data_IF_910559300160
#
_entry.id   IF_910559300160
#
_cell.length_a   1.000
_cell.length_b   1.000
_cell.length_c   1.000
_cell.angle_alpha   90.00
_cell.angle_beta   90.00
_cell.angle_gamma   90.00
#
_symmetry.space_group_name_H-M   'P 1'
#
loop_
_entity.id
_entity.type
_entity.pdbx_description
1 polymer ?
#
# COMPACT_ATOMS: atom_id res chain seq x y z
N UNK A 1 19.17 11.53 -23.61
CA UNK A 1 18.97 10.50 -22.12
C UNK A 1 18.80 11.79 -20.83
N UNK A 2 19.67 13.00 -20.88
CA UNK A 2 19.75 13.72 -19.73
C UNK A 2 18.78 14.37 -19.56
N UNK A 3 17.51 14.44 -20.58
CA UNK A 3 16.41 14.73 -20.12
C UNK A 3 15.57 14.13 -19.43
N UNK A 4 15.48 12.81 -19.63
CA UNK A 4 14.42 11.96 -19.06
C UNK A 4 15.02 11.70 -17.57
N UNK A 5 16.16 11.59 -16.98
CA UNK A 5 16.47 11.70 -15.60
C UNK A 5 16.29 12.99 -14.70
N UNK A 6 15.72 14.23 -15.78
CA UNK A 6 15.78 14.91 -15.04
C UNK A 6 13.69 15.46 -14.49
N UNK A 7 13.06 15.11 -16.10
CA UNK A 7 11.55 15.01 -15.82
C UNK A 7 11.02 13.25 -14.98
N UNK A 8 11.43 12.76 -14.42
CA UNK A 8 10.97 11.43 -13.94
C UNK A 8 10.52 12.18 -12.04
N UNK A 9 11.37 12.58 -11.85
CA UNK A 9 11.37 13.09 -10.01
C UNK A 9 10.01 14.40 -10.30
N UNK A 10 9.94 15.16 -11.19
CA UNK A 10 9.14 16.20 -11.73
C UNK A 10 7.68 15.85 -11.80
N UNK A 11 7.58 14.40 -12.49
CA UNK A 11 6.31 13.96 -12.56
C UNK A 11 5.92 13.35 -11.00
N UNK A 12 6.64 12.92 -10.22
CA UNK A 12 6.34 12.52 -9.24
C UNK A 12 6.13 13.45 -8.28
N UNK A 13 6.16 14.80 -8.54
CA UNK A 13 6.25 16.10 -7.39
C UNK A 13 5.10 16.55 -7.63
N UNK A 14 4.36 15.97 -9.22
CA UNK A 14 2.88 16.96 -10.16
C UNK A 14 2.25 16.14 -9.60
N UNK A 15 2.27 14.71 -9.55
CA UNK A 15 1.58 14.02 -9.35
C UNK A 15 1.03 13.57 -7.67
N UNK A 16 2.23 14.38 -6.82
CA UNK A 16 1.91 14.38 -5.90
C UNK A 16 1.41 15.69 -4.95
N UNK A 17 1.56 16.26 -5.65
CA UNK A 17 0.44 17.73 -5.46
C UNK A 17 -0.63 17.84 -6.28
N UNK A 18 -0.91 17.22 -7.23
CA UNK A 18 -2.36 16.95 -7.33
C UNK A 18 -3.30 15.74 -6.39
N UNK A 19 -2.16 15.13 -6.00
CA UNK A 19 -3.00 14.34 -5.45
C UNK A 19 -3.24 14.94 -3.73
N UNK A 20 -2.68 15.85 -3.07
CA UNK A 20 -2.53 16.80 -1.95
C UNK A 20 -3.68 17.56 -2.27
N UNK A 21 -3.58 17.82 -3.97
CA UNK A 21 -4.87 19.16 -3.91
C UNK A 21 -6.55 18.04 -3.73
N UNK A 22 -6.65 16.82 -4.44
CA UNK A 22 -8.04 16.16 -4.40
C UNK A 22 -8.16 16.10 -2.73
N UNK A 23 -7.68 15.86 -1.96
CA UNK A 23 -7.69 15.37 -0.43
C UNK A 23 -8.33 16.55 0.12
N UNK A 24 -7.28 18.01 0.11
CA UNK A 24 -7.77 18.88 0.27
C UNK A 24 -8.88 18.90 -0.50
N UNK A 25 -9.50 19.32 -1.46
CA UNK A 25 -11.33 19.54 -2.31
C UNK A 25 -12.08 18.57 -1.38
N UNK A 26 -11.85 17.61 -1.18
CA UNK A 26 -12.45 16.49 -0.77
C UNK A 26 -12.80 16.80 0.59
N UNK A 27 -11.91 17.09 2.11
CA UNK A 27 -12.10 17.48 2.76
C UNK A 27 -12.82 18.85 3.00
N UNK A 28 -12.51 19.81 2.06
CA UNK A 28 -13.17 20.95 2.05
C UNK A 28 -14.76 21.18 1.84
N UNK A 29 -15.02 20.03 0.82
CA UNK A 29 -16.40 19.77 0.45
C UNK A 29 -17.09 19.01 1.96
N UNK A 30 -16.68 17.77 2.19
CA UNK A 30 -17.07 17.39 3.35
C UNK A 30 -17.87 18.33 4.49
N UNK A 31 -16.58 18.89 4.95
CA UNK A 31 -16.81 19.97 6.07
C UNK A 31 -18.02 20.92 5.50
N UNK A 32 -17.80 21.52 4.15
CA UNK A 32 -19.00 22.53 3.97
C UNK A 32 -20.39 21.64 3.75
N UNK A 33 -20.27 20.21 3.53
CA UNK A 33 -21.57 19.40 3.54
C UNK A 33 -22.13 19.27 4.44
N UNK A 34 -21.16 19.44 5.93
CA UNK A 34 -21.55 19.11 7.26
C UNK A 34 -22.18 20.47 7.85
N UNK A 35 -21.35 21.62 7.32
CA UNK A 35 -22.07 23.10 8.08
C UNK A 35 -23.43 23.21 7.02
N UNK A 36 -23.32 22.84 6.17
CA UNK A 36 -24.64 22.88 5.29
C UNK A 36 -26.04 22.38 5.74
N UNK A 37 -25.55 20.94 6.52
CA UNK A 37 -26.67 19.98 6.76
C UNK A 37 -27.25 20.71 8.32
N UNK A 38 -25.99 20.73 9.00
CA UNK A 38 -26.52 21.51 10.69
C UNK A 38 -27.55 22.52 10.26
N UNK A 39 -26.68 23.72 9.14
CA UNK A 39 -27.91 24.78 9.46
C UNK A 39 -29.45 24.58 8.77
N UNK A 40 -29.34 23.51 8.13
CA UNK A 40 -30.51 22.98 7.22
C UNK A 40 -31.83 22.21 8.28
N UNK A 41 -30.99 21.55 9.56
CA UNK A 41 -31.66 20.84 10.39
C UNK A 41 -32.17 21.48 11.46
N UNK A 42 -31.33 22.86 11.68
CA UNK A 42 -31.35 24.00 12.66
C UNK A 42 -32.57 24.52 12.04
N UNK A 43 -32.72 25.01 10.70
CA UNK A 43 -33.78 25.22 10.56
C UNK A 43 -35.41 24.84 10.50
N UNK A 44 -35.07 23.44 10.07
CA UNK A 44 -36.38 22.65 9.88
C UNK A 44 -36.81 22.54 11.69
N UNK A 45 -36.05 22.22 12.41
CA UNK A 45 -36.20 22.62 14.12
C UNK A 45 -37.35 23.51 14.85
N UNK A 46 -36.54 24.89 14.42
CA UNK A 46 -37.26 26.19 14.11
C UNK A 46 -38.50 26.40 13.58
N UNK A 47 -38.83 25.69 12.66
CA UNK A 47 -39.93 25.26 11.52
C UNK A 47 -41.11 24.66 12.60
N UNK A 48 -40.78 23.90 13.12
CA UNK A 48 -41.58 22.78 14.00
C UNK A 48 -42.12 23.21 14.64
N UNK A 49 -41.23 24.15 15.44
CA UNK A 49 -41.43 24.36 16.98
C UNK A 49 -41.98 25.84 16.52
N UNK A 50 -41.94 26.82 15.63
CA UNK A 50 -43.04 27.45 15.23
C UNK A 50 -44.44 26.68 15.13
N UNK A 51 -44.29 26.41 13.96
CA UNK A 51 -45.45 25.67 13.37
C UNK A 51 -46.32 24.94 14.36
N UNK A 52 -46.16 24.49 15.28
CA UNK A 52 -46.43 23.65 16.38
C UNK A 52 -47.16 24.98 17.70
N UNK A 53 -46.70 25.66 18.13
CA UNK A 53 -46.77 26.53 18.55
C UNK A 53 -47.81 27.12 18.12
N UNK A 54 -48.12 27.85 16.76
CA UNK A 54 -49.25 28.27 15.91
C UNK A 54 -50.29 27.72 16.14
N UNK A 55 -50.27 26.48 16.06
CA UNK A 55 -51.84 25.36 15.95
C UNK A 55 -52.00 25.23 17.35
N UNK A 56 -51.16 25.18 18.25
CA UNK A 56 -51.59 25.71 20.21
C UNK A 56 -52.21 26.53 20.15
N UNK A 57 -51.72 27.55 19.35
CA UNK A 57 -52.32 29.61 19.98
C UNK A 57 -53.58 28.78 19.70
N UNK A 58 -54.71 28.52 18.82
CA UNK A 58 -55.72 28.13 17.94
C UNK A 58 -56.65 27.95 19.17
N UNK A 59 -55.56 27.30 20.59
CA UNK A 59 -56.64 26.39 21.43
C UNK A 59 -56.56 27.60 22.99
N UNK A 60 -55.74 28.26 22.74
CA UNK A 60 -55.58 29.69 23.49
C UNK A 60 -57.11 30.79 23.55
N UNK A 61 -57.10 31.10 24.72
CA UNK A 61 -58.26 32.29 24.48
C UNK A 61 -59.60 31.76 25.17
N UNK A 62 -60.87 32.55 24.74
CA UNK A 62 -61.75 32.15 25.76
C UNK A 62 -62.69 30.94 24.63
N UNK A 63 -63.75 30.46 25.49
CA UNK A 63 -64.86 29.28 24.59
C UNK A 63 -65.34 29.99 24.03
N UNK A 64 -65.62 29.78 23.27
CA UNK A 64 -66.86 30.25 22.19
C UNK A 64 -68.25 29.80 22.88
N UNK A 65 -69.14 30.68 23.43
CA UNK A 65 -70.26 30.52 23.80
C UNK A 65 -71.24 28.94 23.05
N UNK A 66 -71.54 27.86 23.49
CA UNK A 66 -72.26 27.04 22.79
C UNK A 66 -73.68 27.70 23.17
N UNK A 67 -74.68 27.68 22.14
CA UNK A 67 -76.15 27.52 22.42
C UNK A 67 -76.76 26.74 23.52
N UNK A 68 -75.79 25.91 24.11
CA UNK A 68 -76.72 25.30 25.52
C UNK A 68 -75.58 25.85 26.72
N UNK A 69 -75.42 26.37 26.97
CA UNK A 69 -74.51 27.34 28.01
C UNK A 69 -75.46 27.96 29.13
N UNK A 70 -75.77 27.54 30.21
CA UNK A 70 -76.64 28.60 30.41
C UNK A 70 -75.96 30.18 31.10
N UNK A 71 -76.81 30.74 30.37
CA UNK A 71 -75.87 32.12 30.72
C UNK A 71 -76.08 32.54 32.28
N UNK A 72 -77.13 31.91 33.20
CA UNK A 72 -76.65 32.15 34.26
C UNK A 72 -76.80 31.11 35.21
N UNK A 73 -75.76 30.52 35.40
CA UNK A 73 -75.88 29.64 36.83
C UNK A 73 -74.66 29.63 38.10
N UNK A 74 -74.06 29.83 38.25
CA UNK A 74 -73.54 30.43 39.63
C UNK A 74 -73.04 31.14 40.10
N UNK A 75 -72.44 31.54 41.52
CA UNK A 75 -71.66 32.57 42.85
C UNK A 75 -70.49 32.65 42.35
N UNK A 76 -69.69 32.48 40.66
CA UNK A 76 -68.81 32.89 40.09
C UNK A 76 -68.97 34.24 39.80
N UNK A 77 -68.23 35.46 40.06
CA UNK A 77 -68.42 36.61 39.49
C UNK A 77 -67.86 37.14 38.15
N UNK A 78 -67.57 35.77 37.81
CA UNK A 78 -67.04 35.91 35.89
C UNK A 78 -67.55 34.72 35.09
N UNK A 79 -68.92 35.16 34.15
CA UNK A 79 -69.61 34.20 33.27
C UNK A 79 -68.10 33.50 32.76
N UNK A 80 -68.31 31.83 32.61
CA UNK A 80 -66.85 30.79 32.05
C UNK A 80 -66.77 31.04 30.98
N UNK A 81 -67.75 32.01 29.99
CA UNK A 81 -66.84 32.34 28.59
C UNK A 81 -66.01 32.95 28.87
N UNK A 82 -65.75 34.12 29.60
CA UNK A 82 -64.67 34.78 29.62
C UNK A 82 -63.80 34.44 30.19
N UNK A 83 -63.62 33.30 31.25
CA UNK A 83 -62.21 32.49 31.62
C UNK A 83 -61.60 32.60 30.93
N UNK A 84 -60.09 32.76 30.90
CA UNK A 84 -58.78 32.70 30.06
C UNK A 84 -58.78 30.89 30.20
N UNK A 85 -58.39 30.53 28.94
CA UNK A 85 -58.44 29.08 29.02
C UNK A 85 -57.07 28.81 28.53
N UNK A 86 -56.14 27.73 29.48
CA UNK A 86 -54.71 27.48 28.60
C UNK A 86 -55.12 26.58 27.72
N UNK A 87 -53.91 26.19 27.17
CA UNK A 87 -53.43 24.89 25.99
C UNK A 87 -53.41 24.01 26.63
N UNK A 88 -52.70 23.98 28.06
CA UNK A 88 -52.37 22.52 28.61
C UNK A 88 -54.17 21.96 29.43
N UNK A 89 -55.12 23.02 29.21
CA UNK A 89 -56.46 22.99 30.12
C UNK A 89 -57.44 22.12 28.77
N UNK A 90 -57.22 22.15 27.95
CA UNK A 90 -57.91 21.72 26.49
C UNK A 90 -57.27 20.68 25.96
N UNK A 91 -55.82 20.45 26.04
CA UNK A 91 -55.06 19.33 24.82
C UNK A 91 -54.68 18.23 26.11
N UNK A 92 -54.90 17.04 25.93
CA UNK A 92 -53.62 16.11 26.51
C UNK A 92 -52.48 15.83 26.06
N UNK A 93 -51.45 15.69 26.95
CA UNK A 93 -50.20 15.54 26.78
C UNK A 93 -49.94 14.27 25.14
N UNK A 94 -50.76 13.39 25.32
CA UNK A 94 -50.77 13.01 23.53
C UNK A 94 -51.15 13.30 22.71
N UNK A 95 -52.40 14.30 22.73
CA UNK A 95 -52.55 15.41 21.66
C UNK A 95 -51.40 16.09 21.30
N UNK A 96 -50.97 16.65 21.98
CA UNK A 96 -49.69 17.93 22.05
C UNK A 96 -48.61 17.06 21.26
N UNK A 97 -48.18 15.61 21.72
CA UNK A 97 -47.40 14.74 21.38
C UNK A 97 -47.76 14.36 19.69
N UNK A 98 -48.82 13.85 19.24
CA UNK A 98 -49.22 13.90 17.96
C UNK A 98 -49.02 14.86 17.25
N UNK A 99 -49.50 16.44 17.83
CA UNK A 99 -49.07 17.52 16.83
C UNK A 99 -47.80 17.34 16.67
N UNK A 100 -47.02 17.54 17.58
CA UNK A 100 -45.68 17.48 17.41
C UNK A 100 -44.73 16.40 16.38
N UNK A 101 -45.10 15.30 16.64
CA UNK A 101 -45.06 14.49 15.61
C UNK A 101 -45.35 14.70 13.99
N UNK A 102 -46.75 15.09 13.99
CA UNK A 102 -47.12 15.55 12.42
C UNK A 102 -46.14 16.84 11.95
N UNK A 103 -45.89 17.26 12.88
CA UNK A 103 -44.83 18.73 12.21
C UNK A 103 -43.56 18.30 12.08
N UNK A 104 -42.92 17.14 12.53
CA UNK A 104 -41.84 16.78 12.67
C UNK A 104 -41.80 15.96 11.26
N UNK A 105 -42.92 14.89 11.12
CA UNK A 105 -43.14 14.53 9.80
C UNK A 105 -42.85 15.23 8.42
N UNK A 106 -43.37 16.41 8.99
CA UNK A 106 -43.90 17.46 7.39
C UNK A 106 -42.95 17.75 7.31
N UNK A 107 -42.14 18.19 8.31
CA UNK A 107 -40.28 18.74 8.22
C UNK A 107 -39.63 17.73 8.08
N UNK A 108 -39.72 16.39 7.13
CA UNK A 108 -38.52 15.34 7.18
C UNK A 108 -37.66 14.73 8.38
N UNK A 109 -38.14 15.43 9.61
CA UNK A 109 -37.39 14.89 11.23
C UNK A 109 -38.16 13.85 11.48
N UNK A 110 -38.74 12.53 10.72
CA UNK A 110 -39.08 11.44 11.53
C UNK A 110 -38.35 10.33 11.87
N UNK A 111 -37.53 10.81 11.89
CA UNK A 111 -36.46 10.11 12.85
C UNK A 111 -35.37 11.14 14.05
N UNK A 112 -36.02 12.21 14.01
CA UNK A 112 -34.90 12.83 15.15
C UNK A 112 -36.40 12.79 16.08
N UNK A 113 -35.52 12.26 17.25
CA UNK A 113 -35.83 12.06 18.83
C UNK A 113 -36.52 13.50 19.24
N UNK A 114 -36.95 13.61 20.10
CA UNK A 114 -37.36 14.87 20.57
C UNK A 114 -37.87 14.61 22.18
N UNK A 115 -38.10 15.50 23.00
CA UNK A 115 -38.94 15.52 24.20
C UNK A 115 -39.51 16.80 24.38
N UNK A 116 -40.72 17.17 25.18
CA UNK A 116 -41.30 18.15 24.97
C UNK A 116 -41.89 18.73 26.69
N UNK A 117 -42.03 19.95 26.81
CA UNK A 117 -43.04 20.21 27.64
C UNK A 117 -43.85 21.80 27.37
N UNK A 118 -44.86 21.76 28.11
CA UNK A 118 -45.57 23.20 27.99
C UNK A 118 -45.37 23.86 29.55
N UNK A 119 -44.64 25.09 29.45
CA UNK A 119 -44.72 25.73 30.39
C UNK A 119 -45.48 26.71 30.83
N UNK A 120 -46.23 27.39 31.85
CA UNK A 120 -46.77 28.25 32.13
C UNK A 120 -46.04 29.36 32.98
N UNK A 121 -46.21 30.58 32.36
CA UNK A 121 -45.05 31.87 32.64
C UNK A 121 -46.26 32.66 33.81
N UNK A 122 -46.38 32.66 34.98
CA UNK A 122 -46.80 33.55 36.12
C UNK A 122 -46.09 34.36 36.35
N UNK A 123 -47.24 35.94 36.48
CA UNK A 123 -46.06 37.07 37.11
C UNK A 123 -45.87 37.43 38.07
N UNK A 124 -45.69 36.56 38.95
CA UNK A 124 -44.98 36.28 40.16
C UNK A 124 -44.23 35.68 40.16
N UNK A 125 -43.16 35.18 39.02
CA UNK A 125 -42.09 34.91 38.73
C UNK A 125 -41.56 33.17 39.47
N UNK A 126 -42.99 32.73 39.45
CA UNK A 126 -42.82 31.16 40.07
C UNK A 126 -43.85 30.56 38.21
N UNK A 127 -42.89 29.84 37.27
CA UNK A 127 -43.39 29.34 36.37
C UNK A 127 -43.05 27.72 36.65
N UNK A 128 -44.38 27.47 36.18
CA UNK A 128 -44.19 25.66 36.41
C UNK A 128 -44.96 24.47 35.49
N UNK A 129 -44.45 23.31 35.06
CA UNK A 129 -44.41 22.90 33.58
C UNK A 129 -45.81 22.14 34.49
N UNK A 130 -46.67 22.29 33.60
CA UNK A 130 -48.17 21.53 33.29
C UNK A 130 -48.27 20.85 32.69
N UNK A 131 -47.60 19.95 31.24
CA UNK A 131 -47.70 19.20 30.90
C UNK A 131 -45.93 18.83 29.92
N UNK A 132 -45.27 17.72 30.13
CA UNK A 132 -44.27 17.33 29.81
C UNK A 132 -44.07 15.77 29.07
N UNK A 133 -43.27 15.03 28.33
CA UNK A 133 -43.55 13.93 27.86
C UNK A 133 -42.56 13.03 28.75
N UNK A 134 -42.35 12.61 28.89
CA UNK A 134 -41.77 11.27 29.65
C UNK A 134 -40.40 11.07 30.25
N UNK A 135 -39.39 11.62 29.34
CA UNK A 135 -37.92 11.78 29.69
C UNK A 135 -37.39 13.61 29.26
N UNK A 136 -38.35 14.41 29.57
CA UNK A 136 -38.38 16.12 29.44
C UNK A 136 -37.07 16.31 30.57
N UNK A 137 -37.59 15.90 31.83
CA UNK A 137 -36.54 16.40 33.08
C UNK A 137 -35.14 15.99 32.54
N UNK A 138 -34.97 14.49 32.16
CA UNK A 138 -33.60 14.10 31.94
C UNK A 138 -32.80 15.15 30.75
N UNK A 139 -33.56 14.74 29.38
CA UNK A 139 -33.31 15.86 28.63
C UNK A 139 -33.09 17.11 28.65
N UNK A 140 -34.01 18.03 29.27
CA UNK A 140 -33.58 19.39 29.73
C UNK A 140 -32.48 19.68 30.75
N UNK A 141 -32.25 18.89 31.83
CA UNK A 141 -31.00 18.84 32.32
C UNK A 141 -29.44 18.82 31.43
N UNK A 142 -29.69 17.81 31.11
CA UNK A 142 -28.57 17.50 30.16
C UNK A 142 -28.29 18.23 28.81
N UNK A 143 -27.61 19.67 28.89
CA UNK A 143 -27.15 20.61 28.06
C UNK A 143 -26.06 20.62 27.30
N UNK A 144 -25.49 19.20 27.55
CA UNK A 144 -24.05 18.69 27.05
C UNK A 144 -24.47 18.40 25.27
N UNK A 145 -25.40 17.54 25.54
CA UNK A 145 -26.28 16.13 24.77
C UNK A 145 -27.53 16.93 24.12
N UNK A 146 -27.89 17.72 24.62
CA UNK A 146 -29.49 17.94 24.39
C UNK A 146 -29.50 19.65 23.60
N UNK A 147 -30.13 20.08 22.65
CA UNK A 147 -30.59 21.52 22.30
C UNK A 147 -31.80 22.29 22.79
N UNK A 148 -32.18 22.95 23.56
CA UNK A 148 -33.94 23.39 23.44
C UNK A 148 -34.09 24.40 22.65
N UNK A 149 -35.37 24.37 22.15
CA UNK A 149 -35.88 25.10 21.11
C UNK A 149 -37.32 25.79 21.84
N UNK A 150 -37.09 27.28 22.06
CA UNK A 150 -38.08 27.60 23.19
C UNK A 150 -39.10 28.91 22.43
N UNK A 151 -40.47 28.41 22.30
CA UNK A 151 -41.41 28.87 21.55
C UNK A 151 -42.77 29.56 22.47
N UNK A 152 -42.91 30.98 22.54
CA UNK A 152 -44.08 31.52 22.93
C UNK A 152 -45.41 30.81 22.31
N UNK A 153 -46.36 30.18 23.16
CA UNK A 153 -47.77 30.12 22.71
C UNK A 153 -48.67 31.56 22.59
N UNK A 154 -48.40 32.68 21.70
CA UNK A 154 -49.32 33.62 21.53
C UNK A 154 -50.29 33.51 21.76
N UNK A 155 -51.66 34.28 21.85
CA UNK A 155 -52.60 34.19 21.55
C UNK A 155 -53.10 35.00 20.39
N UNK A 156 -54.11 34.51 19.88
CA UNK A 156 -54.73 35.55 18.69
C UNK A 156 -54.64 36.51 18.38
N UNK A 157 -54.29 37.34 17.75
CA UNK A 157 -54.66 38.76 17.92
C UNK A 157 -55.47 39.42 18.19
N UNK A 158 -56.48 40.55 18.67
CA UNK A 158 -57.46 40.52 18.79
C UNK A 158 -58.51 39.76 19.98
N UNK A 159 -57.82 39.04 20.30
CA UNK A 159 -59.03 38.21 21.38
C UNK A 159 -59.35 38.73 22.86
N UNK A 160 -60.53 39.08 22.97
CA UNK A 160 -60.80 39.94 24.43
C UNK A 160 -59.87 39.51 25.47
N UNK A 161 -59.32 38.66 25.38
CA UNK A 161 -58.48 38.00 26.51
C UNK A 161 -57.24 38.20 26.12
N UNK A 162 -56.38 38.77 25.35
CA UNK A 162 -55.07 38.77 24.79
C UNK A 162 -54.14 39.04 25.74
N UNK A 163 -54.81 40.19 27.01
CA UNK A 163 -53.74 40.55 27.85
C UNK A 163 -54.35 39.64 29.55
N UNK A 164 -55.06 39.05 28.97
CA UNK A 164 -55.77 38.36 30.48
C UNK A 164 -55.27 36.53 30.91
N UNK A 165 -54.33 36.02 29.71
CA UNK A 165 -53.96 34.92 30.01
C UNK A 165 -52.73 34.67 30.04
N UNK A 166 -52.16 33.86 31.30
CA UNK A 166 -50.34 33.51 31.60
C UNK A 166 -50.12 33.17 30.00
N UNK A 167 -48.84 33.60 29.54
CA UNK A 167 -47.68 33.37 28.63
C UNK A 167 -47.50 31.69 29.04
N UNK A 168 -47.89 31.08 27.78
CA UNK A 168 -47.57 29.81 27.55
C UNK A 168 -46.16 29.16 26.78
N UNK A 169 -45.39 28.98 27.17
CA UNK A 169 -44.20 28.13 26.10
C UNK A 169 -43.92 26.56 26.00
N UNK A 170 -43.80 26.54 24.48
CA UNK A 170 -43.53 25.59 24.41
C UNK A 170 -41.91 25.24 24.10
N UNK A 171 -41.25 24.09 25.37
CA UNK A 171 -39.92 23.91 24.93
C UNK A 171 -39.73 23.08 24.17
N UNK A 172 -39.21 22.30 22.98
CA UNK A 172 -38.86 20.96 22.32
C UNK A 172 -37.44 21.26 23.08
N UNK A 173 -37.29 19.77 23.16
CA UNK A 173 -35.59 19.51 23.42
C UNK A 173 -35.39 18.44 22.44
N UNK A 174 -34.32 18.33 21.78
CA UNK A 174 -33.73 17.57 20.91
C UNK A 174 -31.82 17.20 20.90
N UNK A 175 -31.76 16.12 20.63
CA UNK A 175 -30.16 16.04 20.87
C UNK A 175 -29.32 16.97 19.70
N UNK A 176 -28.33 16.67 20.44
CA UNK A 176 -27.15 18.07 19.58
C UNK A 176 -27.24 17.78 18.08
N UNK A 177 -27.35 18.88 17.42
CA UNK A 177 -27.12 18.73 15.91
C UNK A 177 -26.48 18.22 15.05
N UNK A 178 -24.88 17.95 15.71
CA UNK A 178 -23.58 17.87 15.09
C UNK A 178 -23.79 15.79 15.60
N UNK A 179 -24.23 15.30 16.30
CA UNK A 179 -24.71 14.25 16.57
C UNK A 179 -25.89 13.44 15.40
N UNK A 180 -27.30 14.07 15.34
CA UNK A 180 -27.37 13.89 14.16
C UNK A 180 -27.44 13.66 12.85
N UNK A 181 -26.28 14.95 12.38
CA UNK A 181 -26.30 15.21 11.04
C UNK A 181 -24.70 14.00 10.45
N UNK A 182 -23.39 13.89 11.80
CA UNK A 182 -22.82 12.81 11.66
C UNK A 182 -23.34 11.48 11.61
N UNK A 183 -24.45 10.89 12.18
CA UNK A 183 -24.95 9.67 12.00
C UNK A 183 -26.06 9.82 10.30
N UNK A 184 -26.53 10.68 9.95
CA UNK A 184 -26.88 10.91 8.72
C UNK A 184 -25.93 10.62 7.92
N UNK A 185 -24.76 11.32 7.93
CA UNK A 185 -23.91 11.52 7.22
C UNK A 185 -22.83 10.58 7.33
N UNK A 186 -22.85 9.64 8.16
CA UNK A 186 -21.49 8.27 8.71
C UNK A 186 -21.41 7.67 6.83
N UNK A 187 -22.28 7.11 6.64
CA UNK A 187 -22.38 6.59 5.11
C UNK A 187 -21.52 7.15 3.86
N UNK A 188 -21.90 8.19 4.02
CA UNK A 188 -21.22 9.46 2.72
C UNK A 188 -19.68 9.13 3.25
N UNK A 189 -19.38 9.59 4.76
CA UNK A 189 -17.97 10.01 5.20
C UNK A 189 -16.93 8.55 5.04
N UNK A 190 -17.78 7.51 5.12
CA UNK A 190 -17.36 5.71 5.03
C UNK A 190 -16.52 5.74 3.60
N UNK A 191 -17.88 6.13 2.57
CA UNK A 191 -17.73 6.05 1.11
C UNK A 191 -16.24 7.13 0.71
N UNK A 192 -16.35 8.33 1.08
CA UNK A 192 -15.36 9.33 0.64
C UNK A 192 -13.92 8.67 1.51
N UNK A 193 -13.83 8.43 2.43
CA UNK A 193 -12.95 7.45 3.25
C UNK A 193 -12.34 6.38 2.42
N UNK A 194 -12.88 5.25 1.99
CA UNK A 194 -12.89 4.23 0.95
C UNK A 194 -12.05 5.02 -0.30
N UNK A 195 -12.84 5.96 -0.53
CA UNK A 195 -12.18 6.42 -2.10
C UNK A 195 -11.03 7.36 -2.05
N UNK A 196 -10.54 7.84 -0.53
CA UNK A 196 -9.26 8.34 -0.58
C UNK A 196 -8.20 7.16 -0.47
N UNK A 197 -8.90 5.94 0.40
CA UNK A 197 -7.60 4.95 0.37
C UNK A 197 -7.50 4.40 -1.15
N UNK A 198 -7.85 3.86 -1.70
CA UNK A 198 -8.22 3.80 -3.40
C UNK A 198 -7.65 4.30 -3.89
N UNK A 199 -7.63 5.83 -3.84
CA UNK A 199 -6.52 6.37 -4.54
C UNK A 199 -5.28 6.70 -3.57
N UNK A 200 -5.57 6.85 -2.64
CA UNK A 200 -3.60 6.65 -2.17
C UNK A 200 -2.92 5.10 -2.72
N UNK A 201 -3.68 3.83 -2.34
CA UNK A 201 -3.05 3.14 -2.93
C UNK A 201 -2.30 3.10 -4.27
N UNK A 202 -3.11 3.60 -5.21
CA UNK A 202 -3.70 3.72 -6.57
C UNK A 202 -1.83 4.28 -7.12
N UNK A 203 -1.82 5.44 -5.91
CA UNK A 203 -0.77 6.53 -6.43
C UNK A 203 0.55 5.61 -6.06
N UNK A 204 0.89 5.08 -4.96
CA UNK A 204 1.39 4.02 -3.85
C UNK A 204 2.24 3.63 -4.83
N UNK A 205 1.24 2.22 -5.99
CA UNK A 205 1.74 1.01 -6.59
C UNK A 205 2.31 1.81 -7.93
N UNK A 206 1.99 2.78 -8.59
CA UNK A 206 2.39 3.68 -9.59
C UNK A 206 3.53 4.44 -9.30
N UNK A 207 3.97 4.85 -8.49
CA UNK A 207 5.56 5.59 -7.69
C UNK A 207 6.06 3.95 -7.91
N UNK A 208 5.75 3.15 -6.85
CA UNK A 208 6.46 2.09 -6.45
C UNK A 208 7.07 1.52 -8.23
N UNK A 209 6.04 1.16 -9.08
CA UNK A 209 6.01 0.77 -10.05
C UNK A 209 7.07 1.18 -11.02
N UNK A 210 6.89 2.80 -11.33
CA UNK A 210 8.05 3.57 -11.86
C UNK A 210 9.40 3.36 -11.44
N UNK A 211 9.41 3.62 -9.88
CA UNK A 211 10.67 3.60 -9.27
C UNK A 211 11.22 2.10 -9.70
N UNK A 212 10.96 1.24 -10.04
CA UNK A 212 11.58 -0.37 -10.34
C UNK A 212 11.72 -0.25 -11.73
N UNK A 213 10.77 0.41 -12.61
CA UNK A 213 10.88 0.22 -13.84
C UNK A 213 12.39 1.34 -14.62
N UNK A 214 12.44 2.53 -13.73
CA UNK A 214 13.88 3.13 -14.03
C UNK A 214 14.75 2.03 -13.36
N UNK A 215 15.04 1.32 -12.37
CA UNK A 215 16.09 1.06 -11.51
C UNK A 215 16.48 -0.55 -12.69
N UNK A 216 15.38 -0.69 -13.78
CA UNK A 216 15.27 -2.35 -14.63
C UNK A 216 15.92 -1.34 -16.08
N UNK A 217 15.92 0.07 -16.66
CA UNK A 217 16.37 0.20 -17.38
C UNK A 217 17.59 1.13 -17.23
N UNK A 218 17.94 0.77 -15.78
CA UNK A 218 19.60 1.66 -15.65
C UNK A 218 20.51 0.58 -15.56
N UNK A 219 19.67 -0.40 -15.43
CA UNK A 219 20.66 -1.79 -15.46
C UNK A 219 20.41 -2.55 -16.48
N UNK A 220 19.27 -2.29 -17.64
CA UNK A 220 19.82 -2.68 -18.98
C UNK A 220 20.44 -2.28 -19.33
N UNK A 221 20.83 -0.40 -19.34
CA UNK A 221 21.68 0.65 -20.29
C UNK A 221 23.24 0.01 -20.07
N UNK A 222 23.12 -0.47 -18.39
CA UNK A 222 24.64 -0.97 -18.16
C UNK A 222 25.10 -1.87 -18.50
N UNK A 223 24.32 -2.95 -18.69
CA UNK A 223 24.63 -3.82 -19.46
C UNK A 223 25.16 -3.99 -20.92
N UNK A 224 23.92 -3.24 -21.50
CA UNK A 224 24.64 -2.68 -23.22
C UNK A 224 25.86 -2.22 -23.26
N UNK A 225 26.40 -1.44 -22.40
CA UNK A 225 27.27 -0.27 -22.06
C UNK A 225 28.50 -1.48 -21.74
N UNK A 226 28.19 -2.52 -21.20
CA UNK A 226 29.44 -3.25 -20.57
C UNK A 226 29.24 -4.50 -21.65
N UNK A 227 28.18 -4.88 -22.24
CA UNK A 227 28.37 -6.07 -23.86
C UNK A 227 29.47 -5.15 -24.85
N UNK A 228 28.97 -3.80 -25.14
CA UNK A 228 29.53 -3.08 -26.16
C UNK A 228 31.33 -3.19 -25.62
N UNK A 229 31.17 -2.86 -24.47
CA UNK A 229 32.78 -2.98 -24.08
C UNK A 229 33.75 -4.52 -23.57
N UNK A 230 33.37 -5.70 -23.50
CA UNK A 230 33.52 -6.71 -23.85
C UNK A 230 33.20 -7.18 -24.97
N UNK A 231 33.06 -6.88 -26.11
CA UNK A 231 33.06 -7.25 -27.34
C UNK A 231 34.11 -6.15 -28.03
N UNK A 232 34.30 -5.32 -28.25
CA UNK A 232 35.15 -4.33 -28.64
C UNK A 232 36.61 -4.90 -28.18
N UNK A 233 37.10 -5.20 -27.23
CA UNK A 233 38.36 -5.76 -26.76
C UNK A 233 38.68 -7.11 -28.16
N UNK A 234 37.87 -8.10 -28.44
CA UNK A 234 38.32 -9.08 -29.00
C UNK A 234 38.39 -9.12 -30.44
N UNK A 235 37.63 -8.06 -30.48
CA UNK A 235 37.10 -7.72 -32.28
C UNK A 235 38.32 -6.49 -32.67
N UNK A 236 38.94 -5.56 -31.85
CA UNK A 236 40.54 -5.17 -32.02
C UNK A 236 41.75 -5.88 -31.45
N UNK A 237 41.71 -7.14 -30.60
CA UNK A 237 42.65 -7.80 -31.27
C UNK A 237 42.68 -8.73 -32.21
N UNK A 238 41.55 -9.06 -32.40
CA UNK A 238 41.50 -10.24 -33.93
C UNK A 238 41.97 -9.15 -35.24
N UNK A 239 41.79 -7.52 -34.92
CA UNK A 239 41.75 -7.48 -35.98
C UNK A 239 43.91 -6.85 -36.16
N UNK A 240 44.33 -6.55 -35.42
CA UNK A 240 45.36 -6.51 -34.79
C UNK A 240 46.11 -7.58 -35.38
N UNK A 241 45.67 -8.86 -35.14
CA UNK A 241 46.09 -10.18 -35.49
C UNK A 241 46.37 -10.42 -37.41
N UNK A 242 44.89 -9.69 -37.43
CA UNK A 242 44.89 -9.46 -38.97
C UNK A 242 45.93 -8.98 -39.70
N UNK A 243 45.88 -7.58 -39.24
CA UNK A 243 47.01 -6.47 -40.05
C UNK A 243 48.23 -6.99 -39.98
N UNK A 244 48.87 -7.53 -38.45
CA UNK A 244 50.07 -8.35 -38.09
C UNK A 244 49.86 -9.52 -39.29
N UNK A 245 49.42 -10.62 -39.95
CA UNK A 245 49.38 -11.49 -40.72
C UNK A 245 49.65 -10.52 -42.19
N UNK A 246 48.71 -9.61 -42.25
CA UNK A 246 49.13 -9.03 -43.61
C UNK A 246 50.65 -8.52 -43.85
N UNK A 247 51.73 -8.34 -42.91
CA UNK A 247 52.58 -8.12 -42.85
C UNK A 247 53.72 -9.25 -43.34
N UNK A 248 54.49 -8.53 -44.87
CA UNK A 248 55.26 -9.66 -45.47
C UNK A 248 56.41 -10.32 -44.80
N UNK A 249 56.79 -9.84 -43.60
CA UNK A 249 58.09 -10.28 -42.74
C UNK A 249 56.80 -11.49 -41.73
N UNK A 250 55.85 -11.32 -41.75
CA UNK A 250 54.75 -12.58 -41.05
C UNK A 250 54.38 -13.72 -41.69
N UNK A 251 53.94 -13.14 -43.52
CA UNK A 251 53.79 -14.22 -44.06
C UNK A 251 55.01 -14.81 -44.05
N UNK A 252 55.98 -14.73 -44.35
CA UNK A 252 57.01 -15.63 -44.66
C UNK A 252 57.58 -16.11 -42.98
N UNK A 253 57.06 -16.14 -41.96
CA UNK A 253 57.61 -16.92 -41.21
C UNK A 253 56.40 -17.56 -40.60
N UNK A 254 56.30 -18.90 -40.81
CA UNK A 254 55.38 -19.86 -40.64
C UNK A 254 54.57 -19.88 -38.97
N UNK A 255 55.47 -19.85 -38.07
CA UNK A 255 55.67 -19.99 -36.30
C UNK A 255 54.63 -18.75 -36.06
N UNK A 256 55.27 -17.43 -36.32
CA UNK A 256 54.41 -16.08 -36.42
C UNK A 256 53.02 -16.01 -37.47
N UNK A 257 53.34 -16.71 -38.09
CA UNK A 257 51.33 -17.19 -39.11
C UNK A 257 50.51 -17.94 -37.83
N UNK A 258 50.94 -19.04 -37.77
CA UNK A 258 50.11 -19.50 -36.50
C UNK A 258 49.97 -19.20 -35.30
N UNK A 259 50.64 -18.49 -34.49
CA UNK A 259 50.46 -17.77 -33.94
C UNK A 259 49.64 -16.67 -33.66
N UNK A 260 49.09 -15.53 -34.74
CA UNK A 260 48.41 -14.82 -35.22
C UNK A 260 47.18 -15.51 -35.68
N UNK A 261 47.24 -16.58 -35.73
CA UNK A 261 46.05 -17.25 -36.52
C UNK A 261 45.17 -17.79 -35.14
N UNK A 262 46.13 -18.22 -34.25
CA UNK A 262 45.76 -19.05 -32.58
C UNK A 262 45.01 -17.79 -32.18
N UNK A 263 45.46 -16.68 -31.79
CA UNK A 263 45.01 -15.40 -31.53
C UNK A 263 43.47 -15.34 -31.93
N UNK A 264 43.65 -15.30 -33.66
CA UNK A 264 41.90 -15.22 -33.95
C UNK A 264 40.92 -16.69 -33.76
N UNK A 265 41.88 -17.25 -33.48
CA UNK A 265 40.78 -18.72 -33.87
C UNK A 265 40.48 -18.43 -31.78
N UNK A 266 40.95 -18.39 -31.15
CA UNK A 266 41.11 -18.05 -29.35
C UNK A 266 40.01 -16.84 -29.15
N UNK A 267 39.80 -15.43 -29.40
CA UNK A 267 39.42 -14.63 -29.84
C UNK A 267 37.95 -14.98 -30.36
N UNK A 268 37.55 -15.75 -31.42
CA UNK A 268 36.40 -16.16 -32.15
C UNK A 268 35.96 -17.04 -31.27
N UNK A 269 36.50 -18.06 -30.78
CA UNK A 269 35.87 -18.95 -29.75
C UNK A 269 35.23 -18.90 -28.57
N UNK A 270 36.15 -17.07 -27.99
CA UNK A 270 35.52 -16.24 -26.74
C UNK A 270 34.11 -15.90 -26.87
N UNK A 271 34.07 -15.43 -28.44
CA UNK A 271 32.99 -14.39 -28.41
C UNK A 271 32.07 -15.48 -28.62
N UNK A 272 31.83 -16.44 -29.63
CA UNK A 272 30.43 -17.63 -29.56
C UNK A 272 30.55 -17.95 -28.07
N UNK A 273 31.47 -18.12 -27.37
CA UNK A 273 30.70 -17.75 -25.83
C UNK A 273 30.27 -17.20 -24.72
N UNK A 274 30.53 -15.65 -25.05
CA UNK A 274 29.50 -14.98 -24.90
C UNK A 274 28.20 -14.55 -25.35
N UNK A 275 28.67 -15.37 -26.66
CA UNK A 275 26.94 -15.11 -27.32
C UNK A 275 26.15 -15.79 -26.62
N UNK A 276 26.78 -16.99 -26.68
CA UNK A 276 25.49 -18.64 -26.34
C UNK A 276 25.27 -18.22 -24.72
N UNK A 277 25.94 -17.32 -23.75
CA UNK A 277 25.85 -17.13 -22.44
C UNK A 277 24.28 -15.93 -22.94
N UNK A 278 24.75 -15.36 -23.63
CA UNK A 278 23.63 -13.70 -23.68
C UNK A 278 22.47 -14.37 -23.94
N UNK A 279 22.34 -15.59 -25.24
CA UNK A 279 21.19 -16.33 -26.02
C UNK A 279 20.31 -16.72 -24.98
N UNK A 280 21.29 -17.92 -24.44
CA UNK A 280 20.53 -18.78 -22.91
C UNK A 280 19.71 -17.77 -21.82
N UNK A 281 20.46 -16.55 -21.33
CA UNK A 281 19.92 -15.48 -20.48
C UNK A 281 18.40 -14.99 -20.72
N UNK A 282 18.62 -14.70 -22.27
CA UNK A 282 17.24 -14.28 -23.07
C UNK A 282 16.26 -15.04 -23.29
N UNK A 283 16.64 -16.34 -23.70
CA UNK A 283 15.46 -17.66 -23.88
C UNK A 283 14.91 -17.77 -21.85
N UNK A 284 15.91 -17.75 -21.35
CA UNK A 284 15.48 -18.15 -19.95
C UNK A 284 14.00 -16.91 -19.45
N UNK A 285 14.14 -16.22 -20.39
CA UNK A 285 12.78 -14.95 -19.55
C UNK A 285 11.83 -15.38 -20.35
N UNK A 286 11.68 -16.19 -21.35
CA UNK A 286 10.85 -16.08 -22.16
C UNK A 286 9.61 -17.95 -21.97
N UNK A 287 10.78 -18.50 -21.20
CA UNK A 287 9.94 -20.36 -20.87
C UNK A 287 10.40 -20.35 -19.54
N UNK A 288 9.58 -21.22 -19.06
CA UNK A 288 9.77 -21.91 -17.81
C UNK A 288 11.21 -22.69 -18.43
N UNK A 289 12.30 -23.11 -17.56
CA UNK A 289 13.37 -23.96 -17.58
C UNK A 289 13.24 -25.55 -17.96
N UNK A 290 12.77 -25.95 -19.16
CA UNK A 290 12.43 -26.75 -19.57
C UNK A 290 13.60 -27.63 -19.10
N UNK A 291 12.99 -28.34 -17.82
CA UNK A 291 14.34 -29.26 -17.03
C UNK A 291 14.16 -30.56 -17.15
N UNK A 292 15.10 -32.30 -18.06
CA UNK A 292 15.55 -33.00 -18.23
C UNK A 292 15.61 -33.95 -16.87
N UNK A 293 14.16 -33.36 -15.65
CA UNK A 293 14.67 -34.24 -14.69
C UNK A 293 14.98 -35.87 -14.59
N UNK A 294 16.47 -35.94 -13.99
CA UNK A 294 16.61 -37.56 -13.97
C UNK A 294 17.19 -37.66 -12.47
N UNK A 295 17.25 -38.97 -11.81
CA UNK A 295 18.32 -39.13 -10.55
C UNK A 295 19.53 -39.17 -10.86
N UNK A 296 20.13 -38.31 -10.29
CA UNK A 296 21.70 -37.96 -10.56
C UNK A 296 22.69 -38.45 -9.03
N UNK A 297 23.69 -38.26 -8.97
CA UNK A 297 24.37 -38.18 -7.81
C UNK A 297 25.23 -37.03 -8.22
N UNK A 298 25.12 -35.81 -7.10
CA UNK A 298 25.65 -34.72 -7.00
C UNK A 298 26.91 -34.63 -6.99
N UNK A 299 27.54 -35.82 -6.19
CA UNK A 299 29.31 -36.25 -5.92
C UNK A 299 29.57 -35.49 -6.81
N UNK A 300 29.37 -36.98 -7.77
CA UNK A 300 29.84 -37.08 -9.34
C UNK A 300 30.15 -35.42 -10.16
N UNK A 301 28.92 -34.66 -9.98
CA UNK A 301 28.91 -33.32 -11.32
C UNK A 301 29.80 -32.58 -10.50
N UNK A 302 29.91 -32.73 -8.64
CA UNK A 302 30.63 -31.96 -7.76
C UNK A 302 32.28 -32.28 -8.16
N UNK A 303 32.42 -33.03 -8.51
CA UNK A 303 34.27 -33.82 -8.69
C UNK A 303 34.58 -33.65 -9.84
N UNK A 304 33.98 -33.82 -11.10
CA UNK A 304 33.86 -33.02 -12.24
C UNK A 304 34.05 -31.89 -12.61
N UNK A 305 33.56 -30.96 -12.28
CA UNK A 305 33.51 -29.84 -12.01
C UNK A 305 35.14 -29.29 -11.31
N UNK A 306 34.84 -29.78 -10.23
CA UNK A 306 36.51 -29.15 -9.34
C UNK A 306 37.69 -29.22 -9.70
N UNK A 307 37.59 -31.15 -10.89
CA UNK A 307 39.19 -31.34 -11.05
C UNK A 307 39.11 -30.18 -12.19
N UNK A 308 38.12 -29.55 -12.92
CA UNK A 308 38.63 -28.71 -13.93
C UNK A 308 39.47 -27.31 -13.52
N UNK A 309 38.78 -27.11 -12.52
CA UNK A 309 39.00 -26.25 -11.48
C UNK A 309 40.66 -25.58 -11.16
N UNK A 310 41.40 -27.22 -10.46
CA UNK A 310 42.53 -27.36 -9.81
C UNK A 310 43.60 -26.27 -10.75
N UNK A 311 43.84 -26.52 -11.89
CA UNK A 311 44.65 -26.30 -12.43
C UNK A 311 44.70 -24.68 -12.89
N UNK A 312 43.51 -23.91 -12.93
CA UNK A 312 43.05 -22.78 -12.61
C UNK A 312 43.43 -22.10 -11.21
N UNK A 313 43.47 -22.77 -10.54
CA UNK A 313 43.82 -22.36 -8.67
C UNK A 313 45.35 -22.53 -8.45
N UNK A 314 45.59 -23.73 -9.11
CA UNK A 314 47.59 -23.68 -8.95
C UNK A 314 47.96 -22.39 -9.04
N UNK A 315 47.85 -22.10 -11.13
CA UNK A 315 47.88 -20.91 -11.94
C UNK A 315 48.25 -19.67 -11.02
N UNK A 316 47.17 -19.67 -10.17
CA UNK A 316 47.16 -18.05 -8.91
C UNK A 316 47.53 -18.74 -7.39
N UNK A 317 48.51 -19.97 -7.38
CA UNK A 317 49.07 -20.41 -6.11
C UNK A 317 47.69 -20.94 -4.74
N UNK A 318 46.73 -20.81 -5.65
CA UNK A 318 45.30 -21.31 -4.69
C UNK A 318 45.09 -22.32 -4.62
N UNK A 319 44.25 -22.66 -3.38
CA UNK A 319 43.94 -23.91 -3.18
C UNK A 319 42.00 -24.78 -3.02
N UNK A 320 41.85 -25.77 -3.60
CA UNK A 320 40.28 -26.66 -3.73
C UNK A 320 40.60 -26.94 -2.48
N UNK A 321 39.35 -26.67 -1.48
CA UNK A 321 38.95 -27.97 -0.18
C UNK A 321 38.28 -28.39 -0.63
N UNK A 322 37.53 -29.60 -0.73
CA UNK A 322 36.73 -30.54 -0.59
C UNK A 322 36.07 -31.56 0.17
N UNK A 323 34.89 -31.36 0.74
CA UNK A 323 34.43 -32.18 1.94
C UNK A 323 32.94 -32.76 1.28
N UNK A 324 33.06 -33.90 1.07
CA UNK A 324 31.44 -34.73 0.23
C UNK A 324 30.96 -35.55 1.03
N UNK A 325 30.78 -34.59 2.40
CA UNK A 325 30.02 -35.11 3.69
C UNK A 325 28.39 -36.04 4.04
N UNK A 326 27.96 -35.29 2.32
CA UNK A 326 26.17 -35.86 2.50
C UNK A 326 26.31 -37.30 2.22
N UNK A 327 25.39 -38.01 3.30
CA UNK A 327 25.13 -39.42 3.33
C UNK A 327 24.87 -39.83 2.34
N UNK A 328 23.38 -38.95 1.68
CA UNK A 328 22.60 -38.56 0.45
C UNK A 328 22.68 -37.62 -0.15
N UNK A 329 23.02 -38.12 -1.69
CA UNK A 329 23.24 -36.83 -2.72
C UNK A 329 22.26 -37.23 -4.07
N UNK A 330 21.65 -37.93 -3.94
CA UNK A 330 20.98 -38.32 -4.89
C UNK A 330 19.32 -37.68 -5.37
N UNK A 331 19.65 -36.83 -6.30
CA UNK A 331 18.51 -35.87 -6.47
C UNK A 331 17.94 -35.79 -7.77
N UNK A 332 16.51 -35.05 -7.83
CA UNK A 332 15.87 -35.54 -9.08
C UNK A 332 16.22 -34.04 -9.95
N UNK A 333 17.11 -34.47 -10.56
CA UNK A 333 17.72 -32.50 -11.51
C UNK A 333 17.87 -33.05 -13.19
N UNK A 334 18.71 -31.97 -13.55
CA UNK A 334 19.06 -32.09 -14.49
C UNK A 334 20.33 -31.78 -14.73
N UNK A 335 20.80 -32.60 -15.11
CA UNK A 335 22.97 -32.88 -14.92
C UNK A 335 23.24 -31.06 -15.46
N UNK A 336 23.24 -31.13 -16.46
CA UNK A 336 24.20 -30.07 -17.33
C UNK A 336 23.53 -28.67 -16.91
N UNK A 337 22.28 -28.32 -15.97
CA UNK A 337 21.66 -27.23 -15.72
C UNK A 337 22.40 -27.21 -14.00
N UNK A 338 22.60 -28.47 -13.24
CA UNK A 338 23.30 -28.97 -12.20
C UNK A 338 25.12 -28.13 -12.18
N UNK A 339 25.91 -29.23 -12.81
CA UNK A 339 26.97 -28.65 -13.54
C UNK A 339 27.52 -27.35 -13.85
N UNK A 340 26.61 -26.59 -14.55
CA UNK A 340 26.57 -25.50 -14.89
C UNK A 340 26.06 -24.58 -14.05
N UNK A 341 25.70 -24.56 -12.52
CA UNK A 341 25.39 -24.13 -11.58
C UNK A 341 26.71 -23.98 -10.29
N UNK A 342 27.04 -25.19 -10.49
CA UNK A 342 28.13 -25.60 -9.74
C UNK A 342 29.76 -24.80 -10.17
N UNK A 343 29.64 -24.48 -11.57
CA UNK A 343 31.03 -24.19 -12.63
C UNK A 343 30.40 -22.84 -12.19
N UNK A 344 29.57 -21.99 -12.67
CA UNK A 344 29.15 -20.22 -12.45
C UNK A 344 29.59 -19.90 -10.61
N UNK A 345 29.20 -21.06 -9.80
CA UNK A 345 29.70 -20.83 -8.62
C UNK A 345 31.21 -20.34 -8.49
N UNK A 346 31.48 -21.52 -8.84
CA UNK A 346 33.42 -21.60 -8.54
C UNK A 346 33.91 -20.55 -9.74
N UNK A 347 33.82 -20.19 -10.71
CA UNK A 347 33.76 -18.98 -11.93
C UNK A 347 34.23 -17.90 -11.17
N UNK A 348 32.74 -17.69 -10.18
CA UNK A 348 32.89 -16.36 -9.48
C UNK A 348 33.62 -16.72 -7.93
N UNK A 349 34.23 -17.63 -7.60
CA UNK A 349 34.80 -17.57 -6.42
C UNK A 349 36.86 -17.52 -6.69
N UNK A 350 37.20 -17.70 -7.97
CA UNK A 350 37.92 -17.52 -8.57
C UNK A 350 38.30 -16.46 -9.16
N UNK A 351 37.00 -15.65 -9.62
CA UNK A 351 37.35 -14.44 -10.43
C UNK A 351 37.16 -13.09 -9.52
N UNK A 352 36.21 -13.50 -8.22
CA UNK A 352 36.77 -12.19 -7.88
C UNK A 352 37.49 -12.68 -5.97
N UNK A 353 38.61 -13.42 -6.53
CA UNK A 353 39.36 -13.10 -5.55
C UNK A 353 40.47 -12.08 -5.16
N UNK A 354 41.08 -11.83 -4.34
CA UNK A 354 42.31 -10.68 -4.04
C UNK A 354 43.43 -10.78 -4.81
N UNK A 355 43.84 -9.78 -5.10
CA UNK A 355 45.16 -9.85 -6.07
C UNK A 355 46.24 -10.46 -5.18
N UNK A 356 46.77 -10.46 -3.98
CA UNK A 356 47.90 -10.49 -3.52
C UNK A 356 47.21 -11.83 -2.52
N UNK A 357 46.42 -12.57 -2.31
CA UNK A 357 46.40 -13.28 -0.98
C UNK A 357 45.61 -14.82 -2.01
N UNK A 358 46.40 -16.12 -1.83
CA UNK A 358 46.21 -17.42 -2.95
C UNK A 358 44.54 -17.45 -2.61
N UNK A 359 43.88 -17.78 -3.56
CA UNK A 359 42.18 -17.83 -3.49
C UNK A 359 42.05 -19.04 -3.15
N UNK A 360 41.59 -19.45 -1.61
CA UNK A 360 40.73 -20.99 -1.46
C UNK A 360 39.21 -21.13 -1.09
N UNK A 361 39.47 -22.06 -2.03
CA UNK A 361 37.58 -22.24 -2.25
C UNK A 361 37.29 -23.52 -1.46
N UNK A 362 36.54 -23.57 -0.66
CA UNK A 362 35.71 -24.91 -0.10
C UNK A 362 34.74 -25.00 -0.62
N UNK A 363 34.36 -26.82 -1.16
CA UNK A 363 33.02 -27.06 -1.44
C UNK A 363 32.96 -27.79 -0.72
N UNK A 364 31.71 -27.91 0.31
CA UNK A 364 31.15 -28.85 1.53
C UNK A 364 30.13 -29.36 0.92
N UNK A 365 29.59 -30.57 1.32
CA UNK A 365 28.33 -30.78 1.19
C UNK A 365 27.47 -31.72 2.75
N UNK A 366 26.12 -31.51 2.47
CA UNK A 366 25.64 -32.47 3.76
C UNK A 366 24.08 -32.63 3.18
N UNK A 367 23.42 -33.99 4.05
CA UNK A 367 22.14 -33.74 3.59
C UNK A 367 21.61 -34.00 5.21
N UNK A 368 20.01 -33.76 4.93
CA UNK A 368 19.18 -34.18 5.90
C UNK A 368 18.15 -35.01 5.69
N UNK A 369 17.32 -35.58 6.70
CA UNK A 369 16.52 -37.00 5.95
C UNK A 369 15.68 -35.99 4.15
N UNK A 370 15.60 -35.07 3.98
CA UNK A 370 14.80 -34.81 2.87
C UNK A 370 15.89 -33.27 2.31
N UNK A 371 16.31 -33.16 2.51
CA UNK A 371 17.45 -31.85 1.17
C UNK A 371 18.84 -32.29 1.38
N UNK A 372 19.74 -32.27 0.30
CA UNK A 372 21.00 -32.47 -0.01
C UNK A 372 21.19 -30.79 0.09
N UNK A 373 22.15 -30.30 0.78
CA UNK A 373 22.77 -28.90 0.64
C UNK A 373 24.64 -29.21 -0.02
N UNK A 374 24.71 -28.27 -0.83
CA UNK A 374 25.49 -27.51 -0.91
C UNK A 374 26.07 -26.34 -0.57
N UNK A 375 27.53 -26.37 0.07
CA UNK A 375 28.29 -24.80 0.11
C UNK A 375 29.37 -24.81 -0.16
N UNK A 376 29.26 -23.52 -0.90
CA UNK A 376 30.62 -23.52 -1.92
C UNK A 376 30.94 -21.72 -0.71
N UNK A 377 32.50 -21.65 -0.10
CA UNK A 377 32.76 -20.50 0.74
C UNK A 377 34.25 -20.21 -0.41
N UNK A 378 34.15 -19.08 -0.67
CA UNK A 378 35.69 -18.56 -0.98
C UNK A 378 36.20 -17.38 0.03
N UNK A 379 37.40 -16.92 0.13
CA UNK A 379 38.21 -16.02 0.64
C UNK A 379 38.37 -14.62 -0.12
N UNK A 380 37.60 -14.08 -0.94
CA UNK A 380 37.74 -13.63 -1.76
C UNK A 380 37.49 -11.33 -0.69
N UNK A 381 36.96 -10.55 -2.05
CA UNK A 381 36.88 -9.50 -1.54
C UNK A 381 35.85 -9.16 -0.76
N UNK A 382 34.56 -10.73 -1.37
CA UNK A 382 33.56 -10.32 -0.58
C UNK A 382 32.19 -8.92 -0.64
N UNK A 383 30.99 -8.92 -0.53
CA UNK A 383 30.48 -8.43 -0.44
C UNK A 383 29.42 -7.25 0.46
N UNK A 384 29.49 -6.02 -0.17
CA UNK A 384 28.66 -5.11 1.06
C UNK A 384 27.20 -5.53 1.21
N UNK A 385 26.46 -4.94 1.94
CA UNK A 385 25.11 -5.41 2.56
C UNK A 385 23.81 -5.21 1.30
N UNK A 386 24.13 -3.94 0.45
CA UNK A 386 23.80 -3.50 -0.65
C UNK A 386 23.68 -4.23 -1.85
N UNK A 387 25.27 -4.64 -1.83
CA UNK A 387 25.25 -5.35 -3.36
C UNK A 387 24.71 -7.08 -3.06
N UNK A 388 24.96 -7.81 -1.67
CA UNK A 388 24.22 -8.90 -1.47
C UNK A 388 22.52 -8.76 -1.85
N UNK A 389 21.83 -7.74 -1.51
CA UNK A 389 20.64 -7.77 -1.53
C UNK A 389 20.11 -7.72 -3.43
N UNK A 390 20.84 -7.76 -4.12
CA UNK A 390 21.10 -7.36 -5.29
C UNK A 390 21.89 -8.35 -6.49
N UNK A 391 22.46 -9.38 -5.80
CA UNK A 391 23.58 -10.09 -6.72
C UNK A 391 22.57 -11.19 -7.50
N UNK A 392 21.39 -11.76 -7.72
CA UNK A 392 20.66 -12.11 -8.10
C UNK A 392 19.57 -11.83 -8.74
N UNK A 393 20.00 -9.95 -9.11
CA UNK A 393 19.12 -9.50 -10.07
C UNK A 393 19.85 -9.66 -11.55
N UNK A 394 18.83 -9.61 -12.67
CA UNK A 394 19.66 -10.07 -13.76
C UNK A 394 20.81 -8.69 -14.59
N UNK A 395 21.80 -8.79 -14.89
CA UNK A 395 22.65 -8.04 -15.61
C UNK A 395 23.17 -6.88 -13.70
N UNK A 396 22.96 -7.47 -12.80
CA UNK A 396 23.98 -6.63 -11.89
C UNK A 396 24.63 -6.88 -11.66
N UNK A 397 25.90 -5.73 -11.42
CA UNK A 397 27.34 -5.68 -11.20
C UNK A 397 27.43 -4.95 -10.28
N UNK A 398 28.16 -5.07 -8.94
CA UNK A 398 28.53 -4.24 -7.91
C UNK A 398 29.71 -3.03 -8.30
N UNK A 399 29.24 -2.03 -8.37
CA UNK A 399 30.22 -1.05 -8.94
C UNK A 399 31.16 -1.00 -7.45
N UNK A 400 32.45 -1.55 -8.01
CA UNK A 400 33.28 -1.39 -6.84
C UNK A 400 34.69 -0.36 -7.17
N UNK A 401 34.34 1.26 -7.65
CA UNK A 401 35.23 1.77 -7.82
C UNK A 401 36.08 1.48 -9.01
N UNK A 402 37.09 1.13 -9.07
CA UNK A 402 38.31 1.26 -9.92
C UNK A 402 38.90 -0.38 -10.33
N UNK A 403 38.04 -0.67 -10.00
CA UNK A 403 38.03 -2.07 -10.25
C UNK A 403 37.26 -2.93 -11.79
N UNK A 404 37.48 -1.72 -12.51
CA UNK A 404 37.01 -2.22 -13.96
C UNK A 404 37.42 -3.67 -14.72
N UNK A 405 38.25 -4.12 -13.93
CA UNK A 405 39.60 -5.77 -14.92
C UNK A 405 38.36 -6.87 -14.52
N UNK A 406 37.09 -6.92 -13.76
CA UNK A 406 35.94 -8.38 -13.62
C UNK A 406 35.21 -8.64 -14.53
N UNK A 407 35.93 -9.13 -15.98
CA UNK A 407 35.24 -9.18 -16.69
C UNK A 407 33.90 -10.36 -16.38
N UNK A 408 32.53 -9.88 -17.49
CA UNK A 408 31.53 -10.54 -17.54
C UNK A 408 30.13 -9.98 -17.66
N UNK A 409 28.91 -10.20 -17.59
CA UNK A 409 27.67 -9.80 -18.02
C UNK A 409 26.52 -9.80 -16.73
N UNK A 410 26.68 -9.93 -15.68
CA UNK A 410 26.11 -9.73 -14.24
C UNK A 410 25.20 -11.14 -14.74
N UNK A 411 25.07 -12.15 -15.32
CA UNK A 411 23.96 -12.88 -15.47
C UNK A 411 24.09 -14.70 -14.88
N UNK A 412 25.16 -14.96 -14.45
CA UNK A 412 25.59 -15.99 -14.01
C UNK A 412 24.76 -16.68 -12.44
N UNK A 413 25.01 -15.59 -11.57
CA UNK A 413 24.28 -15.97 -10.39
C UNK A 413 22.85 -15.78 -10.58
N UNK A 414 22.22 -15.05 -11.25
CA UNK A 414 20.66 -15.15 -11.93
C UNK A 414 20.20 -16.23 -12.42
N UNK A 415 21.19 -16.68 -13.29
CA UNK A 415 21.05 -18.20 -13.61
C UNK A 415 21.27 -19.15 -12.51
N UNK A 416 22.06 -19.32 -11.66
CA UNK A 416 22.18 -20.32 -10.80
C UNK A 416 21.01 -20.22 -9.72
N UNK A 417 20.00 -18.65 -9.68
CA UNK A 417 19.51 -18.46 -8.68
C UNK A 417 17.65 -19.30 -9.75
N UNK A 418 17.62 -18.99 -10.87
CA UNK A 418 17.07 -19.69 -12.12
C UNK A 418 16.13 -21.16 -12.25
N UNK A 419 17.85 -21.74 -12.22
CA UNK A 419 18.14 -23.30 -11.64
C UNK A 419 17.82 -23.97 -10.21
N UNK A 420 18.00 -23.32 -9.56
CA UNK A 420 17.89 -23.77 -8.11
C UNK A 420 16.37 -23.76 -7.98
N UNK A 421 15.88 -22.44 -8.28
CA UNK A 421 13.91 -22.19 -8.25
C UNK A 421 13.35 -23.42 -8.94
N UNK A 422 14.19 -23.53 -10.10
CA UNK A 422 13.42 -24.61 -11.49
C UNK A 422 13.33 -26.15 -10.97
N UNK A 423 14.35 -26.94 -9.64
CA UNK A 423 14.68 -27.50 -9.45
C UNK A 423 14.05 -27.50 -7.90
N UNK A 424 13.03 -26.38 -7.27
CA UNK A 424 12.34 -26.26 -6.38
C UNK A 424 12.95 -26.46 -4.83
N UNK A 425 14.14 -25.72 -5.17
CA UNK A 425 15.49 -25.87 -3.93
C UNK A 425 15.75 -24.13 -3.81
N UNK A 426 16.33 -23.93 -2.91
CA UNK A 426 16.75 -22.95 -1.69
C UNK A 426 17.67 -22.16 -2.09
N UNK A 427 18.28 -21.01 -2.38
CA UNK A 427 19.84 -20.80 -2.60
C UNK A 427 19.74 -19.24 -1.70
N UNK A 428 21.23 -18.82 -0.51
CA UNK A 428 21.23 -18.34 -0.02
C UNK A 428 22.70 -17.96 -0.18
N UNK A 429 23.14 -16.39 -0.30
CA UNK A 429 24.41 -16.02 0.26
C UNK A 429 24.83 -15.06 1.63
N UNK A 430 26.10 -15.58 1.77
CA UNK A 430 26.46 -15.11 2.81
C UNK A 430 27.67 -13.90 2.44
N UNK A 431 27.83 -13.10 2.95
CA UNK A 431 29.34 -11.93 2.24
C UNK A 431 29.64 -11.27 3.25
N UNK A 432 30.84 -11.14 3.49
CA UNK A 432 31.20 -9.80 4.51
C UNK A 432 32.26 -9.06 3.59
N UNK A 433 32.57 -7.84 3.15
CA UNK A 433 32.92 -7.27 2.61
C UNK A 433 34.61 -7.32 2.71
N UNK A 434 35.29 -7.85 2.58
CA UNK A 434 36.57 -8.21 2.58
C UNK A 434 37.54 -9.41 3.43
N UNK A 435 36.60 -10.27 3.56
CA UNK A 435 36.65 -11.27 4.34
C UNK A 435 36.48 -12.56 3.18
N UNK A 436 35.33 -12.89 1.77
CA UNK A 436 34.71 -13.73 1.41
C UNK A 436 33.37 -13.58 0.91
N UNK A 437 32.68 -14.92 0.57
CA UNK A 437 31.46 -14.92 0.31
C UNK A 437 31.34 -16.67 0.21
N UNK A 438 29.99 -17.01 1.11
CA UNK A 438 29.50 -18.42 1.50
C UNK A 438 28.13 -18.56 0.06
N UNK A 439 27.85 -19.67 -0.47
CA UNK A 439 26.75 -19.91 -1.12
C UNK A 439 25.97 -20.78 -0.80
N UNK A 440 25.09 -21.51 -0.41
CA UNK A 440 24.91 -22.59 0.61
C UNK A 440 23.44 -22.76 -0.48
N UNK A 441 23.03 -23.92 -0.73
CA UNK A 441 21.90 -24.45 -2.10
C UNK A 441 21.24 -25.57 -1.79
N UNK A 442 20.35 -25.84 -0.82
CA UNK A 442 19.04 -26.67 -0.64
C UNK A 442 18.42 -27.37 -1.93
N UNK A 443 18.66 -28.96 -2.08
CA UNK A 443 17.69 -29.42 -2.94
C UNK A 443 16.91 -30.31 -2.16
N UNK A 444 16.12 -30.97 -2.56
CA UNK A 444 14.81 -31.79 -2.42
C UNK A 444 15.60 -33.00 -2.86
N UNK A 445 15.98 -34.10 -2.09
CA UNK A 445 16.52 -35.38 -2.02
C UNK A 445 15.40 -36.30 -2.87
N UNK A 446 15.80 -37.16 -3.38
CA UNK A 446 14.72 -38.16 -4.16
C UNK A 446 13.78 -39.27 -2.95
N UNK A 447 12.69 -39.24 -3.18
CA UNK A 447 12.01 -39.50 -1.97
C UNK A 447 11.89 -41.00 -3.09
N UNK A 448 12.29 -42.23 -2.00
CA UNK A 448 11.98 -43.43 -2.85
C UNK A 448 10.29 -43.64 -2.70
#
# INVERSE_FOLDING_TARGET
>A
MLRVKRIFPIIIVLIGLSLVGIIYIQFAWLNSMLLLKQDQLKERLINVARSVSNDLSQYKGTRAPSKNDPIFNDDSPVPDFFKPYLVSNRLSTQEINEKLRRAFVSNNLREVPYEFALFVLNSDENSYVEKQSQNFQEWYADTTNHLRYINYVVSPSASATENLTSDEVLIIVVPQIKSLVFRDMASRILVAILFTLIILSAFYLTVSTMVRQKKLSEIKNDFINNMTHEFKTPIATISLAVDAIRNEKVQRDTEKLGYFSSIIKEENQRMNRQVETILKSALMDRQELQLNLRPLHVHEIIRDVADNFILRLQEKQGMLETELDATDDLIYGDEVHISNLVTNLMDNAVKYSKENVPPVIRLSTSSTNKKFILRIEDNGIGMSRETLKRIFEKFYRAHTGNIHNVKGFGLGLSYVKNVVEAHQGIIKAESTLGKGSNFTIELSLKKD
#
